data_IF_462285773902
#
_entry.id   IF_462285773902
#
_cell.length_a   1.000
_cell.length_b   1.000
_cell.length_c   1.000
_cell.angle_alpha   90.00
_cell.angle_beta   90.00
_cell.angle_gamma   90.00
#
_symmetry.space_group_name_H-M   'P 1'
#
loop_
_entity.id
_entity.type
_entity.pdbx_description
1 polymer ?
#
# COMPACT_ATOMS: atom_id res chain seq x y z
N UNK A 1 -1.80 14.45 10.57
CA UNK A 1 -2.69 14.89 12.28
C UNK A 1 -1.41 13.99 12.50
N UNK A 2 -0.94 14.00 14.20
CA UNK A 2 -0.17 13.24 14.89
C UNK A 2 -0.73 12.56 15.67
N UNK A 3 -0.17 11.32 15.73
CA UNK A 3 -1.47 9.97 16.41
C UNK A 3 -0.22 9.43 17.24
N UNK A 4 0.80 8.92 17.56
CA UNK A 4 1.76 8.95 17.95
C UNK A 4 3.39 9.29 18.38
N UNK A 5 3.93 9.30 19.14
CA UNK A 5 5.34 10.03 19.22
C UNK A 5 6.24 8.55 19.16
N UNK A 6 5.91 7.46 19.33
CA UNK A 6 6.58 6.10 19.21
C UNK A 6 5.98 5.04 18.52
N UNK A 7 6.66 5.56 16.60
CA UNK A 7 5.97 4.58 16.16
C UNK A 7 6.45 3.11 15.95
N UNK A 8 7.42 2.44 16.47
CA UNK A 8 7.62 1.04 17.29
C UNK A 8 6.66 0.46 18.14
N UNK A 9 6.17 1.23 19.33
CA UNK A 9 5.60 0.53 20.36
C UNK A 9 3.82 0.20 19.41
N UNK A 10 3.76 1.81 18.39
CA UNK A 10 2.21 1.42 17.33
C UNK A 10 2.56 -0.20 16.89
N UNK A 11 3.74 -0.36 16.58
CA UNK A 11 4.22 -1.04 14.99
C UNK A 11 3.32 -2.89 16.39
N UNK A 12 4.18 -3.02 17.71
CA UNK A 12 3.88 -3.73 18.32
C UNK A 12 2.45 -4.01 19.05
N UNK A 13 1.48 -2.95 19.04
CA UNK A 13 0.33 -2.97 19.31
C UNK A 13 -0.58 -3.59 18.36
N UNK A 14 -0.22 -3.49 16.76
CA UNK A 14 -1.13 -3.57 15.94
C UNK A 14 -0.16 -5.54 15.84
N UNK A 15 0.48 -5.74 16.24
CA UNK A 15 0.92 -7.01 15.82
C UNK A 15 0.14 -7.68 17.52
N UNK A 16 0.34 -7.74 18.33
CA UNK A 16 -0.74 -8.54 19.75
C UNK A 16 -2.11 -8.25 19.53
N UNK A 17 -2.68 -7.14 18.65
CA UNK A 17 -4.13 -7.17 18.30
C UNK A 17 -4.32 -7.91 17.09
N UNK A 18 -3.16 -8.45 16.51
CA UNK A 18 -3.14 -9.95 15.58
C UNK A 18 -3.11 -9.36 14.00
N UNK A 19 -2.69 -8.33 13.83
CA UNK A 19 -2.57 -7.70 12.56
C UNK A 19 -1.50 -8.83 12.05
N UNK A 20 -1.58 -8.69 10.55
CA UNK A 20 -0.72 -10.20 10.01
C UNK A 20 0.89 -9.46 8.78
N UNK A 21 0.59 -7.53 8.74
CA UNK A 21 1.09 -6.90 7.95
C UNK A 21 0.77 -5.41 8.18
N UNK A 22 2.43 -4.76 7.83
CA UNK A 22 2.21 -3.64 8.37
C UNK A 22 2.74 -2.94 7.00
N UNK A 23 1.65 -2.41 6.72
CA UNK A 23 1.86 -0.78 5.96
C UNK A 23 2.57 0.53 6.25
N UNK A 24 3.77 1.06 5.66
CA UNK A 24 4.57 2.39 6.21
C UNK A 24 4.88 2.99 5.38
N UNK A 25 4.68 3.99 5.43
CA UNK A 25 4.72 5.47 4.18
C UNK A 25 5.37 6.19 4.50
N UNK A 26 6.92 6.47 4.17
CA UNK A 26 7.76 7.98 4.76
C UNK A 26 7.03 8.73 4.05
N UNK A 27 5.92 9.52 4.07
CA UNK A 27 5.61 10.86 3.84
C UNK A 27 5.91 11.96 3.75
N UNK A 28 7.23 12.20 4.24
CA UNK A 28 8.15 13.08 4.20
C UNK A 28 8.94 12.45 2.97
N UNK A 29 9.31 11.57 2.68
CA UNK A 29 9.72 10.66 1.75
C UNK A 29 9.38 10.94 0.14
N UNK A 30 8.13 10.50 0.13
CA UNK A 30 7.46 10.79 -0.94
C UNK A 30 7.03 12.16 -1.64
N UNK A 31 7.16 13.23 -1.25
CA UNK A 31 7.73 14.56 -1.68
C UNK A 31 9.42 15.05 -1.73
N UNK A 32 9.96 14.53 -0.73
CA UNK A 32 11.58 14.83 -0.76
C UNK A 32 12.26 13.85 -1.67
N UNK A 33 11.62 12.79 -2.32
CA UNK A 33 12.28 12.11 -3.42
C UNK A 33 13.55 11.46 -2.86
N UNK A 34 13.23 11.13 -1.82
CA UNK A 34 14.65 10.06 -0.90
C UNK A 34 13.61 9.63 0.73
N UNK A 35 14.20 8.76 1.27
CA UNK A 35 14.21 8.63 2.90
C UNK A 35 14.69 9.50 3.58
N UNK A 36 13.53 10.30 4.36
CA UNK A 36 13.75 11.07 5.49
C UNK A 36 13.38 10.83 7.04
N UNK A 37 12.48 10.17 7.34
CA UNK A 37 12.29 8.95 8.76
C UNK A 37 13.02 8.32 8.62
N UNK A 38 13.82 7.39 8.45
CA UNK A 38 14.86 6.10 8.04
C UNK A 38 15.13 5.81 10.20
N UNK A 39 15.15 6.89 10.82
CA UNK A 39 15.46 6.23 11.92
C UNK A 39 13.80 5.52 13.13
N UNK A 40 12.60 5.85 12.65
CA UNK A 40 11.72 5.47 12.71
C UNK A 40 11.23 4.35 12.09
N UNK A 41 11.78 4.35 10.88
CA UNK A 41 11.60 3.17 10.20
C UNK A 41 12.06 1.90 10.59
N UNK A 42 13.04 1.82 10.74
CA UNK A 42 14.02 0.89 11.30
C UNK A 42 13.85 0.66 12.80
N UNK A 43 12.99 1.54 13.51
CA UNK A 43 12.79 1.29 14.46
C UNK A 43 11.55 0.15 14.36
N UNK A 44 10.66 0.94 13.76
CA UNK A 44 9.64 -0.19 13.44
C UNK A 44 9.64 -1.43 12.92
N UNK A 45 10.45 -1.17 12.12
CA UNK A 45 10.98 -3.06 11.04
C UNK A 45 11.77 -3.72 12.54
N UNK A 46 12.18 -3.23 13.28
CA UNK A 46 12.91 -4.27 14.97
C UNK A 46 11.87 -4.26 15.93
N UNK A 47 11.35 -3.61 15.95
CA UNK A 47 10.10 -3.61 16.96
C UNK A 47 8.79 -4.78 16.76
N UNK A 48 8.77 -5.08 15.82
CA UNK A 48 7.50 -6.19 15.23
C UNK A 48 8.42 -7.76 14.37
N UNK A 49 7.78 -8.94 14.44
CA UNK A 49 8.09 -9.91 13.41
C UNK A 49 6.89 -9.80 12.24
N UNK A 50 5.87 -9.02 12.08
CA UNK A 50 5.04 -8.80 11.39
C UNK A 50 5.98 -7.94 9.85
N UNK A 51 5.34 -9.02 8.44
CA UNK A 51 5.72 -8.37 7.40
C UNK A 51 5.30 -6.93 7.06
N UNK A 52 6.25 -6.45 6.69
CA UNK A 52 6.52 -4.98 6.59
C UNK A 52 6.73 -4.66 5.15
N UNK A 53 5.60 -3.81 4.18
CA UNK A 53 5.56 -3.20 3.06
C UNK A 53 6.38 -1.46 3.29
N UNK A 54 7.22 -1.11 2.80
CA UNK A 54 7.07 0.32 2.88
C UNK A 54 7.00 0.98 1.46
N UNK A 55 6.93 2.04 1.57
CA UNK A 55 6.57 3.17 0.52
C UNK A 55 7.41 4.34 0.74
N UNK A 56 7.08 5.32 -0.05
CA UNK A 56 7.40 6.88 0.43
C UNK A 56 9.26 7.21 -0.21
N UNK A 57 9.03 7.76 -1.11
CA UNK A 57 11.06 8.42 -1.09
C UNK A 57 11.85 7.42 -1.95
N UNK A 58 11.19 5.77 -2.40
CA UNK A 58 12.06 5.26 -2.98
C UNK A 58 12.48 5.29 -4.16
N UNK A 59 14.01 5.72 -4.96
CA UNK A 59 13.40 6.05 -6.56
C UNK A 59 14.76 5.61 -7.08
N UNK A 60 15.58 4.43 -6.69
CA UNK A 60 16.86 4.26 -7.03
C UNK A 60 17.13 2.78 -6.22
N UNK A 61 18.03 1.65 -7.22
CA UNK A 61 18.00 0.81 -6.37
C UNK A 61 18.76 0.36 -4.96
N UNK A 62 19.74 1.77 -4.96
CA UNK A 62 20.57 1.53 -3.56
C UNK A 62 19.36 1.77 -2.62
N UNK A 63 18.40 2.59 -2.61
CA UNK A 63 17.47 2.78 -1.79
C UNK A 63 16.60 1.52 -1.20
N UNK A 64 16.50 0.97 -2.36
CA UNK A 64 15.50 -0.55 -2.18
C UNK A 64 16.50 -1.75 -1.92
N UNK A 65 17.48 -1.94 -2.08
CA UNK A 65 18.66 -2.60 -1.30
C UNK A 65 19.01 -2.31 0.14
N UNK A 66 19.23 -0.81 0.43
CA UNK A 66 19.19 -0.66 1.54
C UNK A 66 17.76 -1.11 2.68
N UNK A 67 16.31 -1.10 2.06
CA UNK A 67 15.51 -0.87 3.32
C UNK A 67 14.97 -2.58 3.33
N UNK A 68 15.47 -3.28 1.73
CA UNK A 68 15.28 -5.07 2.14
C UNK A 68 15.99 -5.35 2.52
N UNK A 69 17.76 -5.12 2.79
CA UNK A 69 18.79 -5.21 3.73
C UNK A 69 17.97 -5.16 5.48
N UNK A 70 17.74 -3.78 5.63
CA UNK A 70 16.96 -3.52 6.30
C UNK A 70 16.19 -4.18 7.26
N UNK A 71 15.89 -5.30 6.61
CA UNK A 71 14.63 -6.59 7.03
C UNK A 71 12.80 -5.84 6.79
N UNK A 72 13.16 -4.52 6.03
CA UNK A 72 11.49 -4.46 5.26
C UNK A 72 11.17 -5.65 4.32
N UNK A 73 9.80 -6.70 4.16
CA UNK A 73 9.54 -7.58 3.42
C UNK A 73 9.20 -7.06 1.99
N UNK A 74 8.82 -6.01 2.22
CA UNK A 74 8.37 -5.59 0.64
C UNK A 74 8.74 -3.97 0.39
N UNK A 75 9.11 -3.66 -0.56
CA UNK A 75 9.12 -2.35 -0.91
C UNK A 75 7.99 -1.43 -2.38
N UNK A 76 7.41 -0.43 -1.68
CA UNK A 76 6.42 -0.02 -2.43
C UNK A 76 7.05 0.66 -3.68
N UNK A 77 7.05 0.78 -4.88
CA UNK A 77 7.07 1.80 -5.85
C UNK A 77 6.02 2.50 -6.45
N UNK A 78 6.27 3.92 -6.43
CA UNK A 78 5.09 4.58 -6.18
C UNK A 78 5.11 5.53 -7.84
N UNK A 79 5.80 6.90 -7.39
CA UNK A 79 5.71 7.42 -8.76
C UNK A 79 7.03 7.05 -9.78
N UNK A 80 8.03 6.64 -9.34
CA UNK A 80 8.78 5.66 -10.06
C UNK A 80 8.51 4.58 -11.16
N UNK A 81 7.22 4.53 -10.44
CA UNK A 81 6.94 2.85 -11.31
C UNK A 81 6.15 3.36 -13.17
N UNK A 82 6.12 4.89 -12.68
CA UNK A 82 5.64 5.89 -14.40
C UNK A 82 6.81 6.80 -15.08
N UNK A 83 8.08 7.17 -14.08
CA UNK A 83 9.20 7.65 -14.93
C UNK A 83 10.05 6.75 -14.82
N UNK A 84 10.07 5.35 -14.41
CA UNK A 84 11.10 4.88 -14.84
C UNK A 84 10.97 3.18 -14.25
N UNK A 85 9.97 2.62 -15.20
CA UNK A 85 9.40 1.43 -15.23
C UNK A 85 10.57 0.49 -15.41
N UNK A 86 12.19 1.05 -16.24
CA UNK A 86 13.06 -0.33 -16.10
C UNK A 86 13.75 -0.58 -15.09
N UNK A 87 13.65 0.78 -13.92
CA UNK A 87 14.04 0.66 -12.53
C UNK A 87 13.47 -0.97 -12.20
N UNK A 88 11.75 -0.40 -12.24
CA UNK A 88 11.00 -1.57 -11.35
C UNK A 88 11.15 -2.59 -12.13
N UNK A 89 11.51 -2.74 -13.60
CA UNK A 89 11.45 -4.50 -14.03
C UNK A 89 13.05 -4.75 -13.56
N UNK A 90 14.09 -4.17 -13.08
CA UNK A 90 15.59 -4.27 -12.39
C UNK A 90 15.07 -4.94 -11.16
N UNK A 91 14.47 -4.18 -10.23
CA UNK A 91 14.06 -4.43 -8.75
C UNK A 91 13.08 -5.96 -9.00
N UNK A 92 12.12 -5.79 -10.07
CA UNK A 92 11.73 -7.32 -9.44
C UNK A 92 12.04 -8.46 -9.54
N UNK A 93 13.37 -8.34 -10.91
CA UNK A 93 14.16 -9.76 -11.28
C UNK A 93 14.77 -9.59 -10.16
N UNK A 94 15.89 -8.54 -9.42
CA UNK A 94 16.24 -8.72 -8.71
C UNK A 94 15.94 -9.26 -6.89
N UNK A 95 15.05 -8.65 -6.72
CA UNK A 95 13.95 -9.24 -5.68
C UNK A 95 12.57 -9.96 -5.73
N UNK A 96 12.58 -11.31 -6.64
CA UNK A 96 11.39 -11.77 -6.42
C UNK A 96 10.74 -11.63 -5.70
N UNK A 97 9.34 -11.30 -5.94
CA UNK A 97 7.85 -11.29 -4.38
C UNK A 97 8.30 -10.44 -3.63
N UNK A 98 9.30 -9.72 -4.16
CA UNK A 98 9.65 -8.05 -2.84
C UNK A 98 9.28 -6.89 -3.19
N UNK A 99 8.99 -6.43 -4.40
CA UNK A 99 8.58 -5.26 -4.94
C UNK A 99 7.30 -4.64 -5.40
N UNK A 100 6.32 -4.16 -4.87
CA UNK A 100 5.11 -3.84 -5.02
C UNK A 100 4.75 -2.40 -5.75
N UNK A 101 3.59 -2.27 -6.85
CA UNK A 101 3.96 -1.02 -7.24
C UNK A 101 2.86 -0.41 -6.37
N UNK A 102 2.68 1.14 -6.39
CA UNK A 102 1.78 1.56 -5.77
C UNK A 102 1.39 2.53 -6.61
N UNK A 103 0.09 2.35 -6.95
CA UNK A 103 -1.22 3.41 -8.06
C UNK A 103 -2.14 4.04 -7.65
N UNK A 104 -1.61 5.66 -7.21
CA UNK A 104 -2.48 6.03 -6.37
C UNK A 104 -3.07 6.74 -7.93
N UNK A 105 -4.84 6.79 -7.80
CA UNK A 105 -5.17 7.31 -8.90
C UNK A 105 -6.42 8.17 -8.54
N UNK A 106 -6.55 9.23 -9.43
CA UNK A 106 -7.93 10.45 -9.34
C UNK A 106 -8.76 9.40 -10.90
N UNK A 107 -10.18 9.38 -10.40
CA UNK A 107 -11.10 8.98 -11.27
C UNK A 107 -11.05 8.41 -12.37
N UNK A 108 -9.91 7.03 -11.73
CA UNK A 108 -9.20 6.29 -12.77
C UNK A 108 -7.69 6.63 -13.51
N UNK A 109 -7.36 8.07 -13.38
CA UNK A 109 -6.34 8.55 -13.85
C UNK A 109 -4.85 8.44 -12.84
N UNK A 110 -4.06 7.84 -13.41
CA UNK A 110 -2.44 8.11 -12.73
C UNK A 110 -2.21 8.83 -11.63
N UNK A 111 -2.31 9.44 -10.67
CA UNK A 111 -1.96 10.69 -9.97
C UNK A 111 -0.36 10.39 -9.56
N UNK A 112 0.76 11.28 -8.99
CA UNK A 112 2.18 11.33 -9.11
C UNK A 112 2.53 12.10 -8.18
N UNK A 113 3.59 12.30 -7.66
CA UNK A 113 4.25 13.17 -7.03
C UNK A 113 3.58 13.85 -5.53
N UNK A 114 3.19 12.85 -4.99
CA UNK A 114 2.58 12.42 -3.75
C UNK A 114 1.06 13.49 -4.06
N UNK A 115 0.55 12.99 -5.33
CA UNK A 115 -1.09 13.98 -5.59
C UNK A 115 -1.01 14.82 -6.21
N UNK A 116 0.10 15.57 -6.21
CA UNK A 116 0.36 16.77 -6.97
C UNK A 116 -0.32 17.29 -8.44
N UNK A 117 0.22 15.79 -9.17
CA UNK A 117 -0.13 15.93 -10.37
C UNK A 117 -1.04 14.97 -11.20
N UNK A 118 -1.88 14.82 -11.93
CA UNK A 118 -2.59 13.68 -12.06
C UNK A 118 -2.05 13.50 -13.95
N UNK A 119 -2.16 12.78 -14.11
CA UNK A 119 -1.44 12.21 -15.59
C UNK A 119 -2.70 11.91 -16.63
N UNK A 120 -2.31 11.51 -17.93
CA UNK A 120 -3.67 10.82 -19.07
C UNK A 120 -3.56 9.59 -19.06
N UNK A 121 -2.10 9.00 -18.28
CA UNK A 121 -2.38 7.33 -17.81
C UNK A 121 -3.22 6.95 -17.06
N UNK A 122 -3.87 5.82 -17.50
CA UNK A 122 -5.33 5.11 -16.97
C UNK A 122 -4.52 4.52 -16.05
N UNK A 123 -5.10 3.83 -14.99
CA UNK A 123 -4.29 3.18 -13.67
C UNK A 123 -4.24 2.01 -13.69
N UNK A 124 -5.67 1.69 -14.98
CA UNK A 124 -5.14 -0.21 -15.57
C UNK A 124 -4.20 -0.15 -16.56
N UNK A 125 -3.62 0.76 -16.76
CA UNK A 125 -3.04 0.06 -18.34
C UNK A 125 -1.55 -0.12 -17.58
N UNK A 126 -1.31 1.49 -16.85
CA UNK A 126 -0.06 1.36 -15.69
C UNK A 126 0.35 -0.25 -14.61
N UNK A 127 -0.93 -0.20 -14.41
CA UNK A 127 -0.80 -1.63 -13.36
C UNK A 127 -0.73 -3.00 -14.39
N UNK A 128 -1.14 -3.52 -15.64
CA UNK A 128 -0.90 -4.09 -16.38
C UNK A 128 1.12 -4.27 -16.91
N UNK A 129 1.14 -2.78 -17.69
CA UNK A 129 2.67 -2.70 -17.45
C UNK A 129 3.69 -3.10 -16.40
N UNK A 130 3.30 -2.66 -14.92
CA UNK A 130 3.91 -3.12 -13.38
C UNK A 130 3.77 -4.89 -13.56
N UNK A 131 2.87 -5.48 -14.13
CA UNK A 131 2.58 -6.98 -13.79
C UNK A 131 3.81 -7.49 -15.03
N UNK A 132 4.06 -7.06 -16.17
CA UNK A 132 4.41 -7.42 -16.78
C UNK A 132 6.17 -6.96 -16.83
N UNK A 133 5.81 -6.13 -15.57
CA UNK A 133 7.78 -5.78 -15.13
C UNK A 133 8.07 -6.88 -14.18
N UNK A 134 6.85 -7.98 -13.81
CA UNK A 134 7.60 -8.90 -12.96
C UNK A 134 7.04 -8.11 -11.18
N UNK A 135 5.94 -7.30 -10.82
CA UNK A 135 5.57 -6.83 -9.76
C UNK A 135 4.70 -7.94 -8.63
N UNK A 136 5.07 -8.06 -7.47
CA UNK A 136 4.44 -8.82 -6.84
C UNK A 136 3.00 -8.81 -6.75
N UNK A 137 2.81 -7.66 -6.68
CA UNK A 137 1.18 -7.17 -5.96
C UNK A 137 1.06 -5.65 -6.77
N UNK A 138 -0.06 -5.13 -6.80
CA UNK A 138 -0.60 -3.61 -7.10
C UNK A 138 -1.33 -3.15 -5.63
N UNK A 139 -0.89 -2.08 -4.72
CA UNK A 139 -1.72 -1.48 -3.83
C UNK A 139 -2.37 -0.24 -4.85
N UNK A 140 -3.64 -0.45 -4.64
CA UNK A 140 -4.58 0.12 -5.76
C UNK A 140 -4.94 1.62 -4.46
N UNK A 141 -5.41 3.00 -4.43
CA UNK A 141 -5.35 4.02 -4.38
C UNK A 141 -6.70 4.97 -4.71
N UNK A 142 -7.33 4.99 -4.27
CA UNK A 142 -8.20 6.54 -5.09
C UNK A 142 -8.59 7.00 -4.44
N UNK A 143 -7.72 8.32 -4.35
CA UNK A 143 -6.95 9.76 -3.62
C UNK A 143 -7.75 10.62 -3.31
N UNK A 144 -9.05 10.74 -4.23
CA UNK A 144 -10.29 11.42 -3.63
C UNK A 144 -10.79 10.64 -2.60
N UNK A 145 -10.94 9.65 -2.34
CA UNK A 145 -11.64 8.68 -0.65
C UNK A 145 -10.48 8.78 0.33
N UNK A 146 -9.25 8.76 -0.41
CA UNK A 146 -7.80 8.58 0.72
C UNK A 146 -8.15 9.40 1.87
N UNK A 147 -8.33 8.84 3.19
CA UNK A 147 -7.97 10.14 4.38
C UNK A 147 -9.94 10.67 4.65
N UNK A 148 -10.78 10.21 3.43
CA UNK A 148 -12.33 11.11 3.94
C UNK A 148 -13.26 10.02 4.45
N UNK A 149 -13.05 9.05 4.92
CA UNK A 149 -13.27 7.87 5.52
C UNK A 149 -14.84 7.64 4.77
N UNK A 150 -14.96 7.81 3.57
CA UNK A 150 -16.11 7.81 2.59
C UNK A 150 -16.24 6.34 2.04
N UNK A 151 -15.97 5.66 2.09
CA UNK A 151 -15.56 4.36 1.60
C UNK A 151 -14.65 3.75 0.48
N UNK A 152 -14.10 2.77 0.11
CA UNK A 152 -12.99 1.98 -0.97
C UNK A 152 -14.18 2.37 -2.18
N UNK A 153 -13.10 2.71 -3.02
CA UNK A 153 -13.87 2.65 -4.53
C UNK A 153 -13.71 1.14 -5.31
N UNK A 154 -14.78 0.42 -4.62
CA UNK A 154 -15.12 -1.06 -5.14
C UNK A 154 -14.90 -1.50 -6.23
N UNK A 155 -16.12 -0.91 -7.38
CA UNK A 155 -16.06 -0.95 -8.69
C UNK A 155 -14.55 -0.50 -9.58
N UNK A 156 -13.59 0.17 -9.29
CA UNK A 156 -12.68 0.52 -10.10
C UNK A 156 -11.10 -0.39 -9.21
N UNK A 157 -11.42 -0.95 -7.93
CA UNK A 157 -10.56 -2.15 -7.38
C UNK A 157 -10.80 -3.30 -7.86
N UNK A 158 -12.14 -3.86 -8.21
CA UNK A 158 -12.67 -4.98 -8.62
C UNK A 158 -12.08 -4.66 -9.86
N UNK A 159 -12.31 -3.80 -11.22
CA UNK A 159 -12.34 -4.15 -12.48
C UNK A 159 -10.67 -4.17 -12.76
N UNK A 160 -9.89 -3.45 -11.54
CA UNK A 160 -8.41 -3.66 -12.01
C UNK A 160 -7.98 -5.50 -11.71
N UNK A 161 -8.52 -5.94 -10.54
CA UNK A 161 -8.44 -7.01 -9.93
C UNK A 161 -8.94 -8.17 -10.81
N UNK A 162 -9.93 -8.26 -11.80
CA UNK A 162 -10.17 -8.72 -12.82
C UNK A 162 -9.35 -8.84 -14.26
N UNK A 163 -8.31 -7.65 -14.21
CA UNK A 163 -7.38 -7.78 -15.42
C UNK A 163 -6.46 -8.01 -15.13
N UNK A 164 -5.82 -8.19 -14.02
CA UNK A 164 -4.41 -8.65 -13.43
C UNK A 164 -4.71 -10.08 -13.06
N UNK A 165 -3.36 -10.84 -13.15
CA UNK A 165 -3.20 -11.84 -12.67
C UNK A 165 -2.29 -12.00 -11.29
N UNK A 166 -1.70 -11.17 -10.84
CA UNK A 166 -1.22 -10.66 -10.09
C UNK A 166 -2.01 -10.26 -8.32
N UNK A 167 -1.48 -10.11 -7.22
CA UNK A 167 -2.50 -9.94 -6.07
C UNK A 167 -3.02 -7.71 -6.16
N UNK A 168 -4.29 -7.47 -5.79
CA UNK A 168 -4.39 -6.61 -6.22
C UNK A 168 -4.52 -5.62 -4.55
N UNK A 169 -4.57 -4.99 -3.66
CA UNK A 169 -4.63 -4.75 -2.42
C UNK A 169 -5.35 -3.13 -2.50
N UNK A 170 -6.05 -3.55 -1.60
CA UNK A 170 -7.40 -1.67 -1.99
C UNK A 170 -6.59 -1.13 -0.80
N UNK A 171 -6.76 0.15 -1.32
CA UNK A 171 -6.73 1.30 -0.26
C UNK A 171 -7.18 2.81 -0.32
N UNK A 172 -7.16 3.58 0.64
CA UNK A 172 -8.17 4.56 0.31
C UNK A 172 -9.48 4.64 0.90
N UNK A 173 -9.76 5.13 1.90
CA UNK A 173 -11.65 5.66 2.03
C UNK A 173 -12.22 4.83 3.38
N UNK A 174 -11.38 3.64 3.25
CA UNK A 174 -12.05 2.82 4.83
C UNK A 174 -12.26 3.79 6.13
N UNK A 175 -13.52 4.01 6.63
CA UNK A 175 -13.89 4.74 7.15
C UNK A 175 -15.24 3.66 8.40
N UNK A 176 -15.49 2.69 8.77
CA UNK A 176 -16.30 1.95 9.27
C UNK A 176 -16.07 0.77 8.96
N UNK A 177 -17.08 -0.07 9.59
CA UNK A 177 -16.96 -1.95 9.25
C UNK A 177 -17.38 -2.18 8.36
N UNK A 178 -18.80 -1.50 8.09
CA UNK A 178 -19.37 -1.81 6.53
C UNK A 178 -19.03 -1.28 5.39
N UNK A 179 -17.84 -0.84 4.89
CA UNK A 179 -16.65 -0.63 3.81
C UNK A 179 -15.94 -2.07 3.44
N UNK A 180 -15.44 -2.70 5.39
CA UNK A 180 -14.90 -4.19 5.20
C UNK A 180 -15.51 -4.85 5.00
N UNK A 181 -17.20 -5.26 5.06
CA UNK A 181 -17.82 -5.91 4.80
C UNK A 181 -18.21 -5.97 3.01
N UNK A 182 -18.55 -4.87 2.77
CA UNK A 182 -18.58 -4.62 1.08
C UNK A 182 -17.29 -5.42 0.52
N UNK A 183 -16.04 -4.92 0.63
CA UNK A 183 -15.03 -4.54 0.54
C UNK A 183 -15.22 -6.84 0.28
N UNK A 184 -15.51 -6.95 1.24
CA UNK A 184 -14.92 -8.90 1.55
C UNK A 184 -16.18 -9.76 0.61
N UNK A 185 -17.41 -8.68 0.69
CA UNK A 185 -18.31 -9.16 -0.50
C UNK A 185 -17.82 -9.46 -1.98
N UNK A 186 -17.26 -8.18 -2.43
CA UNK A 186 -16.82 -8.30 -3.97
C UNK A 186 -15.66 -9.65 -3.45
N UNK A 187 -15.06 -9.24 -3.22
CA UNK A 187 -13.39 -10.50 -3.01
C UNK A 187 -14.27 -11.68 -3.02
N UNK A 188 -15.18 -12.22 -2.45
CA UNK A 188 -15.61 -13.52 -2.79
C UNK A 188 -15.54 -14.22 -4.60
N UNK A 189 -15.99 -12.62 -5.49
CA UNK A 189 -16.21 -12.86 -6.53
C UNK A 189 -15.07 -12.24 -7.52
N UNK A 190 -14.43 -11.50 -7.03
CA UNK A 190 -12.92 -11.26 -7.23
C UNK A 190 -11.71 -12.16 -6.64
N UNK A 191 -11.13 -12.90 -6.88
CA UNK A 191 -9.96 -13.14 -6.02
C UNK A 191 -9.07 -12.69 -5.72
N UNK A 192 -8.57 -12.10 -6.56
CA UNK A 192 -7.13 -10.65 -7.17
C UNK A 192 -7.45 -9.84 -6.04
N UNK A 193 -8.68 -9.39 -5.28
CA UNK A 193 -8.28 -8.95 -4.43
C UNK A 193 -8.33 -9.33 -3.07
N UNK A 194 -6.91 -9.57 -2.43
CA UNK A 194 -6.26 -9.83 -2.15
C UNK A 194 -5.89 -9.41 -0.20
N UNK A 195 -6.13 -8.25 -0.18
CA UNK A 195 -6.25 -7.15 0.78
C UNK A 195 -6.63 -5.86 0.93
N UNK A 196 -6.54 -5.36 2.23
CA UNK A 196 -6.92 -3.99 2.30
C UNK A 196 -6.00 -3.11 3.18
N UNK A 197 -5.81 -1.94 3.37
CA UNK A 197 -5.20 -0.98 3.77
C UNK A 197 -6.08 -0.22 4.74
N UNK A 198 -6.04 -0.23 6.12
CA UNK A 198 -6.76 0.46 6.94
C UNK A 198 -5.84 1.35 7.56
N UNK A 199 -6.24 2.65 7.48
CA UNK A 199 -5.37 3.90 8.34
C UNK A 199 -5.79 4.59 9.41
N UNK A 200 -6.53 5.63 8.70
CA UNK A 200 -6.65 7.06 9.80
C UNK A 200 -8.11 5.94 10.32
N UNK A 201 -8.91 5.35 10.26
CA UNK A 201 -10.02 4.81 10.40
C UNK A 201 -9.57 4.42 12.51
N UNK A 202 -8.63 3.50 12.12
CA UNK A 202 -8.03 2.81 13.23
C UNK A 202 -7.56 3.93 13.73
N UNK A 203 -6.69 4.85 13.89
CA UNK A 203 -6.71 6.20 14.80
C UNK A 203 -7.11 6.85 15.42
N UNK A 204 -8.54 6.98 14.44
CA UNK A 204 -9.84 7.75 15.32
C UNK A 204 -10.36 7.00 15.86
N UNK A 205 -10.39 5.44 16.55
CA UNK A 205 -10.79 4.42 16.81
C UNK A 205 -12.31 4.32 16.46
N UNK A 206 -12.08 4.66 14.95
CA UNK A 206 -13.67 4.57 14.58
C UNK A 206 -13.92 2.63 13.49
N UNK A 207 -12.62 2.24 13.75
CA UNK A 207 -12.89 0.46 13.69
C UNK A 207 -11.84 0.07 14.81
N UNK A 208 -11.91 -1.07 15.56
CA UNK A 208 -11.43 -1.59 16.19
C UNK A 208 -10.43 -2.73 15.41
N UNK A 209 -9.53 -2.80 15.58
CA UNK A 209 -8.51 -3.69 14.74
C UNK A 209 -9.28 -5.13 14.91
N UNK A 210 -9.63 -5.74 16.01
CA UNK A 210 -10.39 -6.92 15.76
C UNK A 210 -11.43 -7.36 15.86
N UNK A 211 -12.54 -6.09 15.35
CA UNK A 211 -13.72 -5.86 14.27
C UNK A 211 -13.05 -6.33 13.21
N UNK A 212 -12.21 -5.23 12.48
CA UNK A 212 -11.66 -5.13 11.03
C UNK A 212 -11.18 -6.56 10.81
N UNK A 213 -10.53 -7.74 11.85
CA UNK A 213 -10.16 -8.63 11.51
C UNK A 213 -11.36 -9.68 11.31
N UNK A 214 -12.03 -9.45 12.09
CA UNK A 214 -13.13 -10.73 12.76
C UNK A 214 -14.27 -10.65 10.98
N UNK A 215 -14.37 -9.24 10.69
CA UNK A 215 -15.05 -8.82 9.42
C UNK A 215 -14.41 -9.65 8.00
N UNK A 216 -13.30 -9.24 7.96
CA UNK A 216 -12.18 -9.73 7.19
C UNK A 216 -12.40 -11.32 6.67
N UNK A 217 -12.45 -12.11 8.23
CA UNK A 217 -12.47 -13.35 8.41
C UNK A 217 -10.95 -13.67 8.06
N UNK A 218 -10.60 -15.07 8.51
CA UNK A 218 -9.25 -15.55 8.15
C UNK A 218 -9.04 -15.95 6.78
N UNK A 219 -9.20 -15.24 6.01
CA UNK A 219 -8.37 -15.75 4.82
C UNK A 219 -6.94 -16.57 4.56
#
# INVERSE_FOLDING_TARGET
THYSDDPAAQARMFEEAGCRHLHVVDLNGAFAGRSTNIPAIEAIVAATNLPVQLGGGIRDMAAIDRWLEAGVSRVILGSVAVKDPDLVRQAARAYPGRIVAGIDARMGRVATEGWAEVSELEATDLALRMEDAGVAAVIFTEITRDGMLAGLDLDQTADLARRLSIPVIASGGVGELSHLQALRNIARDVPGITGVIVGRALYDGRISLGDALNVLGSC
#
